data_IF_984604095488
#
_entry.id   IF_984604095488
#
_cell.length_a   1.000
_cell.length_b   1.000
_cell.length_c   1.000
_cell.angle_alpha   90.00
_cell.angle_beta   90.00
_cell.angle_gamma   90.00
#
_symmetry.space_group_name_H-M   'P 1'
#
loop_
_entity.id
_entity.type
_entity.pdbx_description
1 polymer ?
#
# COMPACT_ATOMS: atom_id res chain seq x y z
N UNK A 1 26.43 -72.24 20.54
CA UNK A 1 27.78 -72.58 19.75
C UNK A 1 28.36 -71.92 18.99
N UNK A 2 29.49 -70.91 19.35
CA UNK A 2 30.94 -70.92 18.90
C UNK A 2 31.37 -69.82 18.43
N UNK A 3 31.74 -68.64 19.40
CA UNK A 3 32.83 -68.58 19.23
C UNK A 3 33.88 -67.25 18.82
N UNK A 4 34.11 -66.19 19.37
CA UNK A 4 35.57 -65.76 19.34
C UNK A 4 35.79 -64.67 18.20
N UNK A 5 36.15 -63.93 18.07
CA UNK A 5 37.53 -63.11 18.99
C UNK A 5 37.71 -61.62 18.33
N UNK A 6 38.14 -61.01 19.75
CA UNK A 6 38.67 -59.70 19.86
C UNK A 6 40.15 -59.81 19.25
N UNK A 7 40.08 -58.30 18.54
CA UNK A 7 41.83 -57.74 18.62
C UNK A 7 41.86 -56.14 18.87
N UNK A 8 42.32 -55.56 19.69
CA UNK A 8 42.57 -54.63 19.71
C UNK A 8 43.53 -54.08 18.77
N UNK A 9 43.78 -52.77 18.20
CA UNK A 9 44.87 -52.51 17.85
C UNK A 9 45.09 -50.89 18.14
N UNK A 10 45.60 -49.86 19.27
CA UNK A 10 45.94 -48.76 19.18
C UNK A 10 46.94 -48.23 18.49
N UNK A 11 46.87 -47.12 17.78
CA UNK A 11 48.30 -46.78 17.20
C UNK A 11 48.08 -45.00 17.42
N UNK A 12 48.89 -44.16 18.64
CA UNK A 12 48.64 -43.03 18.81
C UNK A 12 49.66 -42.16 17.57
N UNK A 13 49.48 -40.85 17.18
CA UNK A 13 49.98 -39.88 16.48
C UNK A 13 49.23 -38.97 16.01
N UNK A 14 49.08 -37.77 16.09
CA UNK A 14 50.22 -36.53 15.93
C UNK A 14 49.49 -35.30 16.17
N UNK A 15 49.43 -34.35 17.52
CA UNK A 15 48.78 -33.12 17.25
C UNK A 15 49.03 -32.45 16.18
N UNK A 16 48.41 -31.55 15.90
CA UNK A 16 48.44 -30.00 14.86
C UNK A 16 47.74 -29.43 15.25
N UNK A 17 46.95 -28.46 16.49
CA UNK A 17 46.20 -27.38 16.60
C UNK A 17 46.60 -26.09 15.19
N UNK A 18 45.97 -26.39 14.19
CA UNK A 18 45.50 -25.39 13.28
C UNK A 18 44.62 -24.25 13.94
N UNK A 19 44.91 -23.38 14.69
CA UNK A 19 44.23 -22.17 15.46
C UNK A 19 43.86 -21.36 13.98
N UNK A 20 42.82 -21.75 13.28
CA UNK A 20 42.83 -20.76 12.06
C UNK A 20 41.33 -19.90 13.06
N UNK A 21 42.10 -18.63 13.47
CA UNK A 21 41.10 -17.63 14.22
C UNK A 21 40.59 -16.92 12.85
N UNK A 22 39.17 -17.68 11.88
CA UNK A 22 38.69 -17.08 11.44
C UNK A 22 37.38 -16.40 11.95
N UNK A 23 37.62 -14.98 11.80
CA UNK A 23 36.82 -13.63 12.15
C UNK A 23 35.63 -14.12 11.35
N UNK A 24 34.94 -14.94 11.71
CA UNK A 24 33.27 -14.94 10.99
C UNK A 24 32.65 -13.52 11.20
N UNK A 25 32.42 -13.19 9.98
CA UNK A 25 31.44 -12.04 9.51
C UNK A 25 30.62 -12.68 9.48
N UNK A 26 29.53 -12.79 10.81
CA UNK A 26 27.78 -13.04 10.65
C UNK A 26 27.35 -11.73 9.98
N UNK A 27 27.25 -11.93 8.93
CA UNK A 27 26.55 -11.74 7.90
C UNK A 27 25.27 -11.44 8.43
N UNK A 28 24.02 -10.28 9.46
CA UNK A 28 23.15 -10.74 9.70
C UNK A 28 22.54 -10.51 8.11
N UNK A 29 21.11 -11.35 8.77
CA UNK A 29 20.21 -11.27 7.26
C UNK A 29 19.53 -9.54 7.27
N UNK A 30 19.82 -9.01 5.64
CA UNK A 30 18.86 -7.92 5.57
C UNK A 30 17.88 -8.33 5.79
N UNK A 31 16.64 -8.11 6.63
CA UNK A 31 15.32 -8.44 6.96
C UNK A 31 15.07 -7.16 6.02
N UNK A 32 14.29 -7.66 4.44
CA UNK A 32 13.42 -7.28 3.45
C UNK A 32 12.02 -6.91 3.62
N UNK A 33 12.22 -5.45 4.15
CA UNK A 33 10.68 -4.67 4.68
C UNK A 33 9.92 -5.45 3.83
N UNK A 34 9.06 -6.14 4.12
CA UNK A 34 7.44 -5.73 3.30
C UNK A 34 6.97 -4.87 2.98
N UNK A 35 6.91 -4.77 1.70
CA UNK A 35 5.71 -3.63 1.22
C UNK A 35 5.04 -2.85 2.09
N UNK A 36 5.33 -1.81 1.79
CA UNK A 36 4.08 -0.65 3.32
C UNK A 36 2.59 -1.05 2.07
N UNK A 37 2.16 -1.17 3.07
CA UNK A 37 0.53 -1.57 2.61
C UNK A 37 0.01 0.17 2.19
N UNK A 38 -0.69 0.05 1.41
CA UNK A 38 -1.95 1.38 0.61
C UNK A 38 -2.24 1.82 1.94
N UNK A 39 -2.21 3.19 2.24
CA UNK A 39 -3.11 3.90 3.26
C UNK A 39 -4.66 3.93 2.90
N UNK A 40 -5.58 4.29 3.61
CA UNK A 40 -6.63 4.35 3.72
C UNK A 40 -6.93 5.60 4.45
N UNK A 41 -7.75 6.45 3.50
CA UNK A 41 -8.02 8.16 4.45
C UNK A 41 -9.74 8.26 3.73
N UNK A 42 -10.19 8.27 4.99
CA UNK A 42 -11.63 9.29 4.99
C UNK A 42 -12.01 10.22 4.36
N UNK A 43 -12.34 11.10 3.48
CA UNK A 43 -12.60 12.50 3.35
C UNK A 43 -14.27 12.10 3.01
N UNK A 44 -15.10 13.47 3.31
CA UNK A 44 -16.32 14.36 2.83
C UNK A 44 -15.51 14.90 1.89
N UNK A 45 -16.74 14.63 0.73
CA UNK A 45 -16.60 15.23 -0.49
C UNK A 45 -16.82 16.83 -0.95
N UNK A 46 -16.38 17.74 -1.42
CA UNK A 46 -17.09 18.17 -2.06
C UNK A 46 -18.01 18.17 -3.01
N UNK A 47 -18.88 19.45 -3.47
CA UNK A 47 -19.81 19.94 -4.49
C UNK A 47 -19.22 19.60 -5.82
N UNK A 48 -19.41 19.55 -6.70
CA UNK A 48 -19.33 19.88 -8.55
C UNK A 48 -18.12 20.74 -8.18
N UNK A 49 -17.42 19.67 -8.83
CA UNK A 49 -15.56 20.59 -9.17
C UNK A 49 -15.08 20.99 -7.65
N UNK A 50 -15.65 21.38 -6.88
CA UNK A 50 -15.09 21.44 -5.42
C UNK A 50 -14.31 20.53 -4.66
N UNK A 51 -13.72 21.35 -3.49
CA UNK A 51 -13.01 20.66 -2.77
C UNK A 51 -13.34 20.28 -1.13
N UNK A 52 -13.56 18.67 -1.11
CA UNK A 52 -13.59 18.42 0.70
C UNK A 52 -12.56 17.94 1.64
N UNK A 53 -12.29 17.54 2.16
CA UNK A 53 -11.64 16.96 2.96
C UNK A 53 -10.35 16.93 2.27
N UNK A 54 -9.61 17.64 2.41
CA UNK A 54 -7.82 17.59 1.79
C UNK A 54 -7.20 16.94 2.56
N UNK A 55 -6.58 15.93 1.60
CA UNK A 55 -5.52 14.61 2.07
C UNK A 55 -4.04 14.92 1.45
N UNK A 56 -3.22 13.91 1.70
CA UNK A 56 -1.95 13.89 0.79
C UNK A 56 -1.47 12.49 0.36
N UNK A 57 -1.39 12.24 -0.67
CA UNK A 57 -1.04 10.76 -1.17
C UNK A 57 0.11 10.23 -0.35
N UNK A 58 0.02 9.07 0.09
CA UNK A 58 1.28 8.48 0.94
C UNK A 58 1.86 8.11 -0.45
N UNK A 59 3.34 7.71 0.60
CA UNK A 59 4.61 7.94 -0.17
C UNK A 59 4.91 5.64 -0.45
N UNK A 60 3.50 5.52 -1.16
CA UNK A 60 3.84 3.79 -1.30
C UNK A 60 4.47 3.46 -2.55
N UNK A 61 5.09 2.97 -2.69
CA UNK A 61 5.58 2.50 -3.88
C UNK A 61 4.90 1.26 -4.71
N UNK A 62 3.82 0.57 -3.50
CA UNK A 62 3.00 -0.31 -4.13
C UNK A 62 1.40 0.63 -4.50
N UNK A 63 1.53 1.72 -4.31
CA UNK A 63 -0.16 2.47 -4.61
C UNK A 63 0.10 3.79 -5.53
N UNK A 64 0.31 3.66 -6.33
CA UNK A 64 0.12 5.14 -7.35
C UNK A 64 -1.00 5.84 -7.73
N UNK A 65 -2.23 5.00 -7.85
CA UNK A 65 -3.11 5.28 -7.74
C UNK A 65 -4.32 5.93 -6.29
N UNK A 66 -5.28 6.96 -6.35
CA UNK A 66 -6.54 7.41 -5.95
C UNK A 66 -7.66 6.18 -6.07
N UNK A 67 -7.67 5.03 -5.21
CA UNK A 67 -8.53 3.98 -5.06
C UNK A 67 -10.17 4.36 -4.31
N UNK A 68 -10.92 4.58 -4.92
CA UNK A 68 -12.24 4.77 -4.30
C UNK A 68 -12.50 3.69 -3.42
N UNK A 69 -12.35 3.06 -2.61
CA UNK A 69 -12.78 1.85 -1.25
C UNK A 69 -13.93 1.46 -0.68
N UNK A 70 -14.50 2.54 -0.03
CA UNK A 70 -16.34 2.64 0.02
C UNK A 70 -16.44 4.45 -0.41
N UNK A 71 -18.00 4.57 -0.75
CA UNK A 71 -18.93 5.28 -0.45
C UNK A 71 -19.84 5.36 -0.04
N UNK A 72 -20.72 6.34 0.63
CA UNK A 72 -21.91 6.76 1.31
C UNK A 72 -22.38 8.36 0.97
N UNK A 73 -23.34 7.69 0.28
CA UNK A 73 -23.92 9.15 -0.03
C UNK A 73 -24.88 9.39 1.24
N UNK A 74 -24.59 11.23 1.39
CA UNK A 74 -25.09 11.91 2.18
C UNK A 74 -26.80 12.56 2.33
N UNK A 75 -27.27 11.88 1.27
CA UNK A 75 -28.52 11.94 0.93
C UNK A 75 -29.45 10.62 0.50
N UNK A 76 -30.94 10.21 0.69
CA UNK A 76 -31.54 9.65 0.43
C UNK A 76 -31.20 8.84 -0.64
N UNK A 77 -29.90 9.19 -2.08
CA UNK A 77 -30.13 8.59 -2.72
C UNK A 77 -29.17 7.29 -2.31
N UNK A 78 -28.90 5.94 -3.08
CA UNK A 78 -28.01 4.81 -3.20
C UNK A 78 -26.68 5.29 -4.24
N UNK A 79 -26.63 6.15 -4.45
CA UNK A 79 -25.24 6.10 -5.36
C UNK A 79 -24.96 7.96 -5.76
N UNK A 80 -23.94 8.30 -6.22
CA UNK A 80 -23.55 9.42 -6.59
C UNK A 80 -22.43 9.12 -7.10
N UNK A 81 -21.50 9.93 -8.13
CA UNK A 81 -20.38 10.07 -9.36
C UNK A 81 -19.62 10.94 -8.20
N UNK A 82 -18.27 10.10 -8.55
CA UNK A 82 -16.94 10.66 -8.11
C UNK A 82 -16.32 11.14 -8.50
N UNK A 83 -15.47 12.34 -8.64
CA UNK A 83 -14.26 12.56 -9.31
C UNK A 83 -12.54 13.01 -7.91
N UNK A 84 -11.65 12.19 -8.36
CA UNK A 84 -10.70 12.80 -8.02
C UNK A 84 -10.11 14.50 -8.11
N UNK A 85 -9.64 15.23 -7.28
CA UNK A 85 -8.95 16.34 -7.32
C UNK A 85 -7.67 16.22 -6.92
N UNK A 86 -6.75 17.02 -7.78
CA UNK A 86 -5.47 16.86 -7.44
C UNK A 86 -5.44 18.43 -7.29
N UNK A 87 -3.91 18.46 -6.29
CA UNK A 87 -3.31 20.24 -6.34
C UNK A 87 -2.41 20.29 -7.15
N UNK A 88 -2.05 21.25 -8.06
CA UNK A 88 -1.04 21.81 -8.44
C UNK A 88 0.34 22.41 -7.53
N UNK A 89 1.44 22.52 -7.53
CA UNK A 89 2.25 23.26 -7.12
C UNK A 89 1.75 24.70 -7.19
N UNK A 90 1.48 24.89 -7.94
CA UNK A 90 0.70 26.81 -8.21
C UNK A 90 -0.75 27.05 -7.39
N UNK A 91 -1.01 25.87 -6.38
CA UNK A 91 -2.30 25.65 -5.91
C UNK A 91 -3.29 25.47 -6.59
N UNK A 92 -2.96 25.35 -7.95
CA UNK A 92 -4.80 25.22 -8.63
C UNK A 92 -5.09 23.70 -8.79
N UNK A 93 -6.37 23.65 -8.57
CA UNK A 93 -7.25 22.04 -8.02
C UNK A 93 -7.51 21.98 -9.97
N UNK A 94 -7.35 20.41 -10.13
CA UNK A 94 -7.74 20.00 -11.62
C UNK A 94 -8.77 18.42 -10.94
N UNK A 95 -9.24 18.52 -12.22
CA UNK A 95 -10.33 17.54 -11.70
C UNK A 95 -9.67 15.76 -12.91
N UNK A 96 -9.11 14.78 -12.17
CA UNK A 96 -8.34 13.58 -12.81
C UNK A 96 -9.01 13.23 -13.77
N UNK A 97 -8.19 12.51 -15.03
CA UNK A 97 -8.58 12.57 -16.57
C UNK A 97 -10.01 11.70 -16.63
N UNK A 98 -9.77 10.60 -15.24
CA UNK A 98 -11.26 9.70 -15.33
C UNK A 98 -13.00 10.78 -15.48
N UNK A 99 -12.86 11.52 -14.59
CA UNK A 99 -13.64 12.18 -14.66
C UNK A 99 -14.83 12.20 -13.54
N UNK A 100 -15.93 11.46 -13.39
CA UNK A 100 -16.84 11.34 -12.55
C UNK A 100 -17.38 9.97 -12.83
N UNK A 101 -16.85 9.06 -11.80
CA UNK A 101 -17.47 7.61 -11.75
C UNK A 101 -18.54 7.48 -10.87
N UNK A 102 -19.38 6.44 -11.46
CA UNK A 102 -20.52 6.28 -10.79
C UNK A 102 -20.17 5.59 -10.12
N UNK A 103 -20.93 5.38 -8.33
CA UNK A 103 -20.38 4.40 -7.35
C UNK A 103 -21.98 4.54 -6.06
N UNK A 104 -22.06 3.16 -6.05
CA UNK A 104 -23.37 2.58 -5.22
C UNK A 104 -22.68 2.90 -3.49
N UNK A 105 -23.97 3.25 -2.70
CA UNK A 105 -23.30 3.46 -1.15
C UNK A 105 -22.38 1.59 -1.07
N UNK A 106 -21.56 1.57 -0.25
CA UNK A 106 -20.93 0.55 0.23
C UNK A 106 -19.16 0.42 -0.64
N UNK A 107 -18.84 -0.99 0.05
CA UNK A 107 -17.41 -1.34 -0.56
C UNK A 107 -16.93 -1.11 -1.88
N UNK A 108 -15.78 -0.92 -2.38
CA UNK A 108 -15.51 -1.55 -3.93
C UNK A 108 -14.08 -1.63 -3.61
N UNK A 109 -13.98 -2.79 -4.75
CA UNK A 109 -12.70 -3.78 -4.63
C UNK A 109 -11.26 -3.03 -5.15
N UNK A 110 -10.43 -2.71 -4.39
CA UNK A 110 -9.53 -1.84 -4.69
C UNK A 110 -8.45 -1.87 -6.27
N UNK A 111 -8.56 -3.48 -6.57
CA UNK A 111 -8.58 -4.07 -7.41
C UNK A 111 -9.19 -3.73 -9.12
N UNK A 112 -10.43 -2.96 -8.76
CA UNK A 112 -11.30 -2.56 -10.17
C UNK A 112 -11.29 -1.17 -10.28
N UNK A 113 -10.16 -1.36 -11.42
CA UNK A 113 -10.01 -0.18 -12.15
C UNK A 113 -11.23 0.89 -13.01
N UNK A 114 -12.54 0.11 -12.57
CA UNK A 114 -13.85 1.32 -12.37
C UNK A 114 -13.61 2.28 -11.36
N UNK A 115 -13.44 2.14 -10.22
CA UNK A 115 -13.28 2.90 -9.01
C UNK A 115 -11.66 3.65 -8.82
N UNK A 116 -10.68 3.42 -10.08
CA UNK A 116 -9.56 4.07 -9.80
C UNK A 116 -9.77 6.04 -10.25
N UNK A 117 -10.19 6.49 -8.82
CA UNK A 117 -10.18 8.10 -9.39
C UNK A 117 -9.38 8.75 -10.63
N UNK A 118 -8.17 8.04 -9.88
CA UNK A 118 -6.71 9.35 -10.20
C UNK A 118 -5.87 7.91 -10.27
N UNK A 119 -5.23 8.31 -11.49
CA UNK A 119 -3.97 7.25 -11.85
C UNK A 119 -2.60 7.65 -11.83
N UNK A 120 -1.08 7.23 -11.52
CA UNK A 120 -0.16 7.70 -11.26
C UNK A 120 0.29 8.70 -10.78
N UNK A 121 -0.07 8.96 -9.82
CA UNK A 121 -0.10 10.10 -8.34
C UNK A 121 1.13 10.15 -8.22
N UNK A 122 1.80 11.48 -7.87
CA UNK A 122 2.91 11.34 -7.13
C UNK A 122 2.99 11.59 -5.18
N UNK A 123 3.65 10.94 -5.07
CA UNK A 123 3.97 11.04 -3.58
C UNK A 123 3.48 12.47 -2.90
N UNK A 124 3.11 12.81 -2.02
CA UNK A 124 2.73 13.79 -1.20
C UNK A 124 2.10 14.66 -2.21
N UNK A 125 1.65 14.20 -3.19
CA UNK A 125 0.57 15.63 -3.78
C UNK A 125 -1.15 15.60 -2.95
N UNK A 126 -1.32 16.84 -2.72
CA UNK A 126 -2.56 16.80 -2.02
C UNK A 126 -3.56 16.60 -2.88
N UNK A 127 -4.61 15.50 -2.32
CA UNK A 127 -5.89 15.33 -3.32
C UNK A 127 -7.14 15.54 -2.19
N UNK A 128 -8.14 15.67 -2.96
CA UNK A 128 -9.41 15.30 -2.50
C UNK A 128 -10.38 14.71 -3.48
N UNK A 129 -11.75 14.79 -3.13
CA UNK A 129 -13.07 14.38 -3.66
C UNK A 129 -13.83 14.85 -3.73
N UNK A 130 -14.40 14.80 -5.69
CA UNK A 130 -15.94 15.81 -5.52
C UNK A 130 -17.10 14.70 -5.79
N UNK A 131 -18.20 15.08 -5.94
CA UNK A 131 -19.53 14.68 -6.00
C UNK A 131 -19.91 15.40 -6.83
N UNK A 132 -21.15 14.60 -7.62
CA UNK A 132 -21.27 15.53 -9.16
C UNK A 132 -22.83 15.87 -8.63
N UNK A 133 -23.48 14.70 -7.68
CA UNK A 133 -25.23 15.29 -7.29
C UNK A 133 -24.93 16.44 -6.46
N UNK A 134 -24.18 15.88 -5.05
CA UNK A 134 -24.20 17.03 -3.99
C UNK A 134 -23.04 16.64 -2.96
N UNK A 135 -22.21 17.64 -2.22
CA UNK A 135 -21.70 17.70 -1.64
C UNK A 135 -21.87 16.74 -0.12
N UNK A 136 -20.89 16.45 0.77
CA UNK A 136 -21.15 16.11 2.02
C UNK A 136 -20.75 14.35 2.02
N UNK A 137 -20.64 13.36 0.81
CA UNK A 137 -20.54 12.07 1.43
C UNK A 137 -19.32 11.43 1.76
N UNK A 138 -19.34 10.73 2.42
CA UNK A 138 -18.22 10.03 3.02
C UNK A 138 -17.66 8.93 2.14
N UNK A 139 -16.15 9.16 1.67
CA UNK A 139 -15.77 8.29 1.07
C UNK A 139 -14.33 7.25 2.07
N UNK A 140 -13.89 7.06 1.42
CA UNK A 140 -12.72 6.43 1.66
C UNK A 140 -11.92 5.92 0.24
N UNK A 141 -10.74 6.70 0.33
CA UNK A 141 -10.01 6.67 -0.87
C UNK A 141 -8.13 5.54 -0.08
N UNK A 142 -8.02 4.52 -0.83
CA UNK A 142 -7.04 4.02 -0.82
C UNK A 142 -5.78 4.14 -1.95
N UNK A 143 -4.79 4.98 -1.16
CA UNK A 143 -3.64 5.09 -1.97
C UNK A 143 -2.25 4.53 -1.18
#
# INVERSE_FOLDING_TARGET
>A
MSKRRTINRSLLAGALAFVCAGTGVALAPVASAAPAACTASGITTGEYESQGTVRNKSATSTCGDLNLTYSLNSSSRLYDYYAGRLRRSDGTWFTCAKRYVQAYDGNHSINDSTYWLCTDVNDNTPFSVSSLLEGGDSVTITH
#
